data_IF_211427267419
#
_entry.id   IF_211427267419
#
_cell.length_a   1.000
_cell.length_b   1.000
_cell.length_c   1.000
_cell.angle_alpha   90.00
_cell.angle_beta   90.00
_cell.angle_gamma   90.00
#
_symmetry.space_group_name_H-M   'P 1'
#
loop_
_entity.id
_entity.type
_entity.pdbx_description
1 polymer ?
#
# COMPACT_ATOMS: atom_id res chain seq x y z
N UNK A 1 20.08 -0.08 9.31
CA UNK A 1 20.24 0.47 8.28
C UNK A 1 18.65 0.92 8.09
N UNK A 2 18.03 2.34 7.27
CA UNK A 2 16.76 2.52 7.66
C UNK A 2 16.26 1.94 6.35
N UNK A 3 15.42 1.33 5.96
CA UNK A 3 14.76 1.00 4.99
C UNK A 3 14.77 2.41 3.73
N UNK A 4 13.60 3.30 4.93
CA UNK A 4 13.23 4.57 4.62
C UNK A 4 14.36 5.54 3.37
N UNK A 5 15.97 5.18 3.82
CA UNK A 5 16.75 5.98 3.27
C UNK A 5 16.75 5.30 1.80
N UNK A 6 16.17 4.63 1.53
CA UNK A 6 16.77 3.75 -0.03
C UNK A 6 15.25 3.88 -0.62
N UNK A 7 14.08 4.58 -0.31
CA UNK A 7 12.37 5.07 -0.50
C UNK A 7 12.61 5.79 -1.31
N UNK A 8 12.65 5.56 -2.79
CA UNK A 8 12.99 6.52 -3.88
C UNK A 8 14.17 7.60 -4.13
N UNK A 9 15.21 7.63 -4.17
CA UNK A 9 16.33 8.46 -5.08
C UNK A 9 15.76 9.80 -4.44
N UNK A 10 16.55 10.30 -3.64
CA UNK A 10 16.38 11.93 -2.91
C UNK A 10 15.71 12.72 -3.83
N UNK A 11 16.89 13.09 -5.21
CA UNK A 11 15.75 13.59 -6.03
C UNK A 11 14.53 13.72 -6.65
N UNK A 12 13.91 12.35 -6.90
CA UNK A 12 12.76 11.91 -7.42
C UNK A 12 11.43 12.61 -6.33
N UNK A 13 11.43 12.93 -5.29
CA UNK A 13 10.92 13.39 -4.01
C UNK A 13 10.98 14.71 -4.48
N UNK A 14 11.85 15.29 -4.08
CA UNK A 14 11.47 17.31 -4.49
C UNK A 14 10.66 17.33 -6.00
N UNK A 15 11.05 16.47 -7.08
CA UNK A 15 10.35 16.44 -7.94
C UNK A 15 8.73 16.75 -8.09
N UNK A 16 8.10 15.33 -7.41
CA UNK A 16 6.59 15.35 -7.21
C UNK A 16 6.45 17.16 -6.10
N UNK A 17 7.25 16.97 -4.69
CA UNK A 17 6.76 18.70 -4.44
C UNK A 17 6.60 19.42 -4.81
N UNK A 18 7.07 19.82 -6.21
CA UNK A 18 7.26 21.36 -7.01
C UNK A 18 6.04 20.63 -8.50
N UNK A 19 5.76 19.51 -8.23
CA UNK A 19 4.71 19.08 -9.33
C UNK A 19 3.37 19.40 -8.58
N UNK A 20 2.37 19.71 -9.78
CA UNK A 20 0.54 19.76 -9.09
C UNK A 20 0.59 18.60 -9.58
N UNK A 21 0.72 17.63 -8.58
CA UNK A 21 -0.25 16.15 -8.33
C UNK A 21 -1.25 16.17 -7.83
N UNK A 22 -2.40 14.92 -8.85
CA UNK A 22 -3.68 15.16 -7.23
C UNK A 22 -3.63 14.64 -6.35
N UNK A 23 -4.33 15.10 -5.07
CA UNK A 23 -4.56 14.73 -4.07
C UNK A 23 -4.15 13.58 -3.28
N UNK A 24 -5.00 12.24 -4.14
CA UNK A 24 -4.99 10.66 -4.06
C UNK A 24 -3.50 10.13 -4.14
N UNK A 25 -2.75 11.08 -5.13
CA UNK A 25 -1.42 10.56 -5.45
C UNK A 25 -0.88 10.60 -4.30
N UNK A 26 -0.84 12.02 -3.74
CA UNK A 26 0.03 12.08 -2.49
C UNK A 26 -0.12 11.63 -1.22
N UNK A 27 -1.44 11.16 -0.92
CA UNK A 27 -2.29 10.13 0.22
C UNK A 27 -1.59 8.56 -0.45
N UNK A 28 -1.19 8.51 -1.38
CA UNK A 28 -0.62 7.22 -1.92
C UNK A 28 1.05 7.02 -1.26
N UNK A 29 1.60 8.21 -1.66
CA UNK A 29 3.22 8.20 -1.24
C UNK A 29 3.47 8.56 0.11
N UNK A 30 2.47 8.66 1.16
CA UNK A 30 2.46 8.90 2.40
C UNK A 30 1.89 7.68 2.81
N UNK A 31 1.05 6.86 2.33
CA UNK A 31 0.63 5.76 2.61
C UNK A 31 2.01 4.41 2.83
N UNK A 32 2.23 4.75 1.11
CA UNK A 32 3.27 4.04 1.12
C UNK A 32 4.68 4.00 1.89
N UNK A 33 4.94 5.57 2.35
CA UNK A 33 6.20 6.25 3.16
C UNK A 33 5.52 5.30 4.68
N UNK A 34 4.52 5.33 5.05
CA UNK A 34 4.06 4.66 6.35
C UNK A 34 4.36 3.03 6.53
N UNK A 35 4.41 2.63 5.17
CA UNK A 35 3.99 1.21 4.99
C UNK A 35 5.55 0.80 5.52
N UNK A 36 6.44 1.67 4.97
CA UNK A 36 8.14 1.38 4.95
C UNK A 36 8.72 1.53 6.06
N UNK A 37 8.00 2.63 6.84
CA UNK A 37 8.27 2.83 8.49
C UNK A 37 8.02 1.54 9.12
N UNK A 38 6.19 1.09 8.49
CA UNK A 38 5.89 -0.31 9.64
C UNK A 38 6.94 -1.70 9.47
N UNK A 39 7.45 -1.68 8.53
CA UNK A 39 8.50 -2.70 7.76
C UNK A 39 10.17 -2.47 9.17
N UNK A 40 10.81 -0.93 8.68
CA UNK A 40 11.74 -0.88 9.68
C UNK A 40 11.20 -1.34 11.23
N UNK A 41 10.03 -0.76 11.81
CA UNK A 41 9.65 -0.72 13.08
C UNK A 41 9.78 -2.83 13.36
N UNK A 42 9.62 -3.29 11.74
CA UNK A 42 9.02 -4.95 12.07
C UNK A 42 10.50 -5.30 12.48
N UNK A 43 11.69 -4.95 11.40
CA UNK A 43 13.01 -5.56 11.19
C UNK A 43 13.33 -4.86 13.09
N UNK A 44 13.53 -3.75 13.84
CA UNK A 44 14.12 -3.76 14.90
C UNK A 44 13.41 -4.52 15.85
N UNK A 45 11.76 -5.13 15.97
CA UNK A 45 11.71 -6.41 16.65
C UNK A 45 11.91 -7.43 16.48
N UNK A 46 12.03 -7.90 14.84
CA UNK A 46 12.81 -9.23 15.06
C UNK A 46 14.16 -8.62 15.47
N UNK A 47 14.87 -8.28 15.54
CA UNK A 47 16.08 -7.75 16.12
C UNK A 47 16.61 -8.04 17.62
N UNK A 48 15.49 -7.57 18.18
CA UNK A 48 15.34 -7.57 19.90
C UNK A 48 14.55 -9.00 20.16
N UNK A 49 13.61 -9.16 19.22
CA UNK A 49 13.40 -10.65 19.75
C UNK A 49 14.68 -11.97 19.23
N UNK A 50 15.41 -11.80 18.57
CA UNK A 50 16.59 -12.68 18.10
C UNK A 50 17.56 -12.74 19.58
N UNK A 51 17.84 -11.47 20.06
CA UNK A 51 18.72 -10.99 21.37
C UNK A 51 17.99 -11.37 22.15
N UNK A 52 16.71 -11.44 22.23
CA UNK A 52 15.81 -11.60 23.77
C UNK A 52 15.85 -13.33 24.19
N UNK A 53 15.62 -14.10 22.65
CA UNK A 53 15.30 -15.44 22.36
C UNK A 53 16.97 -15.94 22.78
N UNK A 54 17.84 -15.27 22.26
CA UNK A 54 19.48 -15.92 23.00
C UNK A 54 19.63 -16.08 23.98
N UNK A 55 19.64 -14.74 24.91
CA UNK A 55 19.39 -14.94 26.33
C UNK A 55 19.13 -15.91 26.97
N UNK A 56 17.80 -16.12 26.46
CA UNK A 56 17.00 -17.44 27.48
C UNK A 56 17.68 -18.35 27.38
N UNK A 57 18.36 -18.92 25.50
CA UNK A 57 18.55 -20.38 25.42
C UNK A 57 19.53 -20.36 26.23
N UNK A 58 21.02 -19.20 26.69
CA UNK A 58 21.46 -19.41 26.89
C UNK A 58 21.63 -19.39 28.26
N UNK A 59 20.60 -18.87 28.91
CA UNK A 59 20.02 -19.04 30.04
C UNK A 59 19.71 -20.58 30.89
N UNK A 60 18.61 -21.03 29.73
CA UNK A 60 18.72 -22.74 29.36
C UNK A 60 19.38 -23.57 29.64
N UNK A 61 20.28 -23.30 29.29
CA UNK A 61 21.14 -24.45 29.06
C UNK A 61 22.26 -24.11 29.94
N UNK A 62 23.08 -22.98 30.54
CA UNK A 62 23.43 -23.06 31.61
C UNK A 62 22.69 -23.83 32.95
N UNK A 63 21.30 -23.53 33.21
CA UNK A 63 20.53 -24.06 34.32
C UNK A 63 21.39 -25.90 33.91
N UNK A 64 20.63 -26.34 33.10
CA UNK A 64 20.61 -27.46 32.92
C UNK A 64 21.67 -28.06 33.30
N UNK A 65 22.64 -27.35 33.06
CA UNK A 65 24.34 -27.84 33.70
C UNK A 65 24.49 -27.62 34.83
N UNK A 66 24.08 -26.94 35.49
CA UNK A 66 23.98 -26.56 36.84
C UNK A 66 23.35 -26.78 38.05
N UNK A 67 22.32 -27.49 37.74
CA UNK A 67 21.36 -28.10 38.20
C UNK A 67 21.55 -28.86 39.23
N UNK A 68 23.09 -30.12 39.65
CA UNK A 68 23.26 -30.83 40.80
C UNK A 68 23.91 -30.08 41.42
N UNK A 69 24.03 -29.00 41.62
CA UNK A 69 24.95 -28.01 42.60
C UNK A 69 24.86 -27.25 43.43
N UNK A 70 23.50 -26.34 43.07
CA UNK A 70 23.36 -25.78 44.55
C UNK A 70 21.77 -25.46 45.23
N UNK A 71 21.94 -24.28 46.12
CA UNK A 71 20.87 -24.22 47.02
C UNK A 71 20.12 -23.17 46.14
N UNK A 72 18.49 -23.01 46.97
CA UNK A 72 17.81 -22.68 45.88
C UNK A 72 17.95 -21.10 45.74
N UNK A 73 18.60 -20.11 47.12
CA UNK A 73 18.13 -19.07 47.14
C UNK A 73 18.60 -17.76 46.36
N UNK A 74 19.67 -18.38 45.44
CA UNK A 74 20.68 -16.98 45.14
C UNK A 74 21.41 -17.78 43.80
N UNK A 75 20.92 -18.30 43.08
CA UNK A 75 21.40 -18.82 41.72
C UNK A 75 20.70 -17.53 40.77
N UNK A 76 21.92 -16.72 40.10
CA UNK A 76 21.86 -15.33 39.30
C UNK A 76 20.67 -15.81 37.62
N UNK A 77 21.18 -17.24 37.78
CA UNK A 77 20.28 -17.87 36.54
C UNK A 77 18.47 -17.86 36.57
N UNK A 78 18.21 -17.82 38.16
CA UNK A 78 16.85 -18.63 38.67
C UNK A 78 16.63 -16.88 37.84
N UNK A 79 16.88 -15.50 38.84
CA UNK A 79 16.72 -14.68 38.75
C UNK A 79 16.46 -13.92 36.99
N UNK A 80 17.37 -14.24 36.52
CA UNK A 80 17.31 -13.90 35.12
C UNK A 80 15.81 -14.44 34.40
N UNK A 81 16.16 -16.14 34.29
CA UNK A 81 14.83 -16.97 33.93
C UNK A 81 12.85 -16.00 34.74
N UNK A 82 13.26 -15.63 35.83
CA UNK A 82 11.90 -14.86 36.10
C UNK A 82 12.00 -13.40 35.62
N UNK A 83 13.19 -12.75 35.69
CA UNK A 83 12.74 -11.42 34.88
C UNK A 83 12.30 -11.65 32.93
N UNK A 84 12.66 -12.88 32.57
CA UNK A 84 11.91 -12.99 31.20
C UNK A 84 10.17 -13.36 31.53
N UNK A 85 10.10 -14.20 32.45
CA UNK A 85 8.88 -14.19 32.34
C UNK A 85 8.08 -13.14 32.81
N UNK A 86 8.70 -11.78 33.62
CA UNK A 86 8.45 -11.01 33.70
C UNK A 86 8.23 -9.87 32.55
N UNK A 87 9.29 -10.07 31.66
CA UNK A 87 9.12 -9.23 30.35
C UNK A 87 8.04 -8.78 29.66
N UNK A 88 7.03 -7.76 29.86
CA UNK A 88 5.46 -7.82 30.07
C UNK A 88 5.42 -7.78 27.94
N UNK A 89 6.70 -7.27 27.19
CA UNK A 89 6.28 -6.73 26.42
C UNK A 89 7.33 -7.58 24.89
N UNK A 90 6.44 -8.19 23.82
CA UNK A 90 6.78 -9.13 22.90
C UNK A 90 7.48 -7.79 21.92
N UNK A 91 8.50 -7.02 21.56
CA UNK A 91 8.80 -6.42 20.82
C UNK A 91 7.92 -6.50 19.48
N UNK A 92 7.41 -7.66 18.69
CA UNK A 92 6.55 -7.79 18.05
C UNK A 92 5.20 -7.29 17.80
N UNK A 93 4.67 -6.91 19.50
CA UNK A 93 3.33 -6.75 19.51
C UNK A 93 3.17 -5.26 19.29
N UNK A 94 4.32 -4.67 18.86
CA UNK A 94 4.18 -2.84 18.59
C UNK A 94 3.34 -3.15 17.66
N UNK A 95 3.07 -3.21 16.25
CA UNK A 95 2.67 -3.04 15.46
C UNK A 95 0.97 -3.73 15.40
N UNK A 96 0.38 -2.59 14.91
CA UNK A 96 -0.97 -2.25 15.17
C UNK A 96 -1.87 -2.76 13.09
N UNK A 97 -1.55 -3.83 12.76
CA UNK A 97 -1.81 -4.64 11.36
C UNK A 97 -2.89 -3.96 11.03
N UNK A 98 -3.76 -4.00 11.89
CA UNK A 98 -5.82 -3.59 11.80
C UNK A 98 -5.99 -2.20 11.74
N UNK A 99 -5.34 -1.25 12.47
CA UNK A 99 -5.26 -0.09 12.46
C UNK A 99 -5.00 0.24 10.64
N UNK A 100 -3.62 -0.17 10.52
CA UNK A 100 -2.97 -0.11 9.22
C UNK A 100 -3.63 -0.25 8.00
N UNK A 101 -4.83 -1.84 8.01
CA UNK A 101 -5.26 -2.17 7.12
C UNK A 101 -6.39 -1.12 7.03
N UNK A 102 -7.35 -0.65 8.06
CA UNK A 102 -8.20 -0.55 7.80
C UNK A 102 -8.32 1.22 6.76
N UNK A 103 -6.98 2.13 7.51
CA UNK A 103 -6.85 3.16 6.64
C UNK A 103 -6.39 2.71 4.91
N UNK A 104 -5.71 1.90 4.67
CA UNK A 104 -5.32 0.99 3.61
C UNK A 104 -6.39 0.86 2.43
N UNK A 105 -7.20 0.03 2.60
CA UNK A 105 -8.62 -0.21 2.61
C UNK A 105 -9.90 0.89 2.13
N UNK A 106 -9.63 2.02 2.96
CA UNK A 106 -10.47 3.57 3.17
C UNK A 106 -9.83 3.95 1.54
N UNK A 107 -8.17 4.14 1.73
CA UNK A 107 -7.51 4.81 0.74
C UNK A 107 -7.78 4.42 -0.74
N UNK A 108 -7.42 2.65 -1.13
CA UNK A 108 -7.80 1.93 -1.87
C UNK A 108 -8.88 2.24 -2.94
N UNK A 109 -10.41 2.12 -1.88
CA UNK A 109 -11.81 2.11 -2.21
C UNK A 109 -12.02 3.85 -3.14
N UNK A 110 -11.20 4.58 -2.27
CA UNK A 110 -11.23 6.20 -2.47
C UNK A 110 -10.31 6.38 -4.21
N UNK A 111 -9.66 5.76 -4.05
CA UNK A 111 -8.50 5.41 -5.85
C UNK A 111 -9.92 5.04 -6.50
N UNK A 112 -9.95 3.49 -6.31
CA UNK A 112 -10.87 3.41 -7.33
C UNK A 112 -12.27 3.88 -7.53
N UNK A 113 -13.18 4.42 -7.01
CA UNK A 113 -13.89 5.04 -6.88
C UNK A 113 -13.68 6.55 -7.26
N UNK A 114 -12.59 7.10 -7.49
CA UNK A 114 -12.38 8.45 -8.29
C UNK A 114 -12.12 8.02 -9.64
N UNK A 115 -11.07 7.01 -9.47
CA UNK A 115 -11.04 6.33 -11.35
C UNK A 115 -12.23 6.35 -11.85
N UNK A 116 -12.87 5.43 -11.28
CA UNK A 116 -14.91 4.97 -11.82
C UNK A 116 -15.54 6.31 -12.02
N UNK A 117 -15.42 7.33 -11.31
CA UNK A 117 -15.87 8.26 -11.65
C UNK A 117 -15.68 9.38 -12.69
N UNK A 118 -14.53 9.21 -12.98
CA UNK A 118 -14.11 10.15 -13.83
C UNK A 118 -14.18 9.21 -15.70
N UNK A 119 -13.82 8.24 -15.35
CA UNK A 119 -14.55 7.19 -16.25
C UNK A 119 -16.17 7.36 -16.62
N UNK A 120 -16.63 7.14 -15.82
CA UNK A 120 -18.44 7.33 -16.29
C UNK A 120 -18.29 8.99 -16.62
N UNK A 121 -17.77 9.69 -16.61
CA UNK A 121 -17.31 11.08 -16.76
C UNK A 121 -17.26 11.27 -18.71
N UNK A 122 -16.35 10.69 -18.52
CA UNK A 122 -15.47 10.76 -19.96
C UNK A 122 -16.58 10.01 -20.98
N UNK A 123 -17.47 8.62 -20.69
CA UNK A 123 -18.05 7.97 -20.97
C UNK A 123 -19.41 8.55 -21.57
N UNK A 124 -19.81 9.22 -20.46
CA UNK A 124 -21.21 10.36 -20.63
C UNK A 124 -20.87 11.46 -21.97
N UNK A 125 -19.91 12.07 -21.66
CA UNK A 125 -19.11 12.99 -23.24
C UNK A 125 -19.21 12.40 -23.92
N UNK A 126 -18.44 11.07 -23.82
CA UNK A 126 -18.64 10.21 -25.60
C UNK A 126 -19.61 10.28 -26.10
N UNK A 127 -20.58 9.77 -25.36
CA UNK A 127 -22.08 9.53 -25.93
C UNK A 127 -22.98 10.67 -25.93
N UNK A 128 -22.57 11.48 -25.29
CA UNK A 128 -23.29 13.30 -25.22
C UNK A 128 -22.86 13.41 -26.66
N UNK A 129 -21.52 13.31 -27.08
CA UNK A 129 -20.91 13.94 -28.58
C UNK A 129 -21.26 12.73 -29.78
N UNK A 130 -21.79 11.91 -29.23
CA UNK A 130 -22.42 11.11 -30.40
C UNK A 130 -23.74 11.47 -30.70
N UNK A 131 -24.84 11.30 -29.65
CA UNK A 131 -26.19 11.82 -29.80
C UNK A 131 -26.15 13.08 -30.83
N UNK A 132 -25.49 14.09 -29.86
CA UNK A 132 -25.49 15.74 -30.45
C UNK A 132 -24.75 15.73 -31.66
N UNK A 133 -24.14 14.99 -32.32
CA UNK A 133 -23.59 14.47 -33.46
C UNK A 133 -24.90 14.00 -34.91
N UNK A 134 -25.22 13.33 -34.60
CA UNK A 134 -26.52 12.80 -35.21
C UNK A 134 -27.78 13.88 -35.20
N UNK A 135 -28.09 14.26 -33.64
CA UNK A 135 -28.80 15.60 -34.07
C UNK A 135 -28.75 16.52 -34.47
N UNK A 136 -27.64 16.91 -34.71
CA UNK A 136 -27.35 18.28 -35.76
C UNK A 136 -27.44 17.78 -36.99
N UNK A 137 -27.26 16.52 -37.59
CA UNK A 137 -27.51 16.18 -38.94
C UNK A 137 -29.10 16.02 -39.21
N UNK A 138 -29.71 15.13 -38.30
CA UNK A 138 -31.09 15.25 -38.27
C UNK A 138 -31.64 16.77 -38.28
N UNK A 139 -31.29 18.03 -37.30
CA UNK A 139 -31.73 18.99 -37.61
C UNK A 139 -31.21 20.15 -38.80
N UNK A 140 -30.16 19.86 -39.36
CA UNK A 140 -29.81 20.25 -40.80
C UNK A 140 -30.50 19.80 -42.09
N UNK A 141 -31.00 18.49 -41.69
CA UNK A 141 -31.69 17.81 -42.67
C UNK A 141 -33.37 18.21 -42.73
N UNK A 142 -33.81 18.54 -41.85
CA UNK A 142 -35.26 19.06 -41.57
C UNK A 142 -35.05 20.73 -42.29
N UNK A 143 -34.31 21.38 -41.81
CA UNK A 143 -34.01 22.53 -41.90
C UNK A 143 -33.92 22.62 -43.38
N UNK A 144 -33.00 22.06 -43.99
CA UNK A 144 -32.86 21.93 -45.62
C UNK A 144 -34.43 21.60 -46.41
N UNK A 145 -34.87 20.59 -46.24
CA UNK A 145 -36.27 20.02 -46.26
C UNK A 145 -37.20 21.39 -46.23
N UNK A 146 -37.23 21.88 -45.15
CA UNK A 146 -38.23 23.39 -45.01
C UNK A 146 -38.04 24.28 -45.83
N UNK A 147 -36.91 24.70 -46.25
CA UNK A 147 -35.84 25.72 -47.06
C UNK A 147 -36.43 25.67 -48.50
N UNK A 148 -36.34 24.24 -48.52
CA UNK A 148 -36.57 23.85 -50.28
C UNK A 148 -38.58 24.27 -50.48
N UNK A 149 -39.16 23.68 -49.48
CA UNK A 149 -40.86 23.62 -49.70
C UNK A 149 -40.98 25.13 -49.67
N UNK A 150 -40.36 25.99 -48.93
CA UNK A 150 -41.02 27.54 -48.67
C UNK A 150 -40.25 28.28 -49.98
N UNK A 151 -38.97 27.62 -50.67
CA UNK A 151 -38.54 28.23 -51.69
C UNK A 151 -39.69 27.99 -53.03
N UNK A 152 -39.89 26.86 -53.12
CA UNK A 152 -41.20 26.03 -53.62
C UNK A 152 -42.64 26.99 -53.78
N UNK A 153 -42.83 27.20 -52.91
CA UNK A 153 -44.49 27.86 -52.12
C UNK A 153 -43.98 29.57 -52.68
N UNK A 154 -42.56 30.38 -52.35
CA UNK A 154 -42.92 32.01 -52.06
C UNK A 154 -41.91 31.97 -54.01
N UNK A 155 -42.72 32.02 -55.19
CA UNK A 155 -42.43 32.30 -56.10
C UNK A 155 -42.79 33.89 -56.30
N UNK A 156 -43.06 34.65 -55.61
CA UNK A 156 -43.00 35.89 -55.08
C UNK A 156 -42.19 36.52 -54.20
N UNK A 157 -41.16 37.12 -54.61
CA UNK A 157 -40.71 38.19 -53.57
C UNK A 157 -39.14 37.35 -52.92
N UNK A 158 -38.18 38.22 -53.49
CA UNK A 158 -37.02 39.05 -53.45
C UNK A 158 -35.48 38.00 -53.40
N UNK A 159 -34.20 39.08 -53.56
CA UNK A 159 -32.97 38.79 -53.75
C UNK A 159 -32.51 38.34 -52.82
N UNK A 160 -31.05 37.94 -52.78
CA UNK A 160 -30.06 38.32 -52.35
C UNK A 160 -29.67 38.79 -50.91
N UNK A 161 -29.61 37.86 -49.97
CA UNK A 161 -28.78 38.23 -48.73
C UNK A 161 -28.07 36.79 -48.45
N UNK A 162 -26.79 36.67 -48.50
CA UNK A 162 -25.38 35.65 -48.26
C UNK A 162 -25.31 35.71 -46.81
N UNK A 163 -25.29 34.42 -46.11
CA UNK A 163 -25.09 34.69 -44.55
C UNK A 163 -23.36 34.62 -44.69
N UNK A 164 -22.85 35.40 -44.50
CA UNK A 164 -21.14 35.46 -44.15
C UNK A 164 -20.85 35.61 -42.50
N UNK A 165 -21.74 34.33 -42.05
CA UNK A 165 -21.69 33.96 -40.83
C UNK A 165 -20.74 32.74 -40.25
N UNK A 166 -20.03 32.41 -41.45
CA UNK A 166 -19.31 30.89 -41.02
C UNK A 166 -17.51 31.30 -40.60
N UNK A 167 -17.18 32.35 -40.47
CA UNK A 167 -16.16 32.54 -40.26
C UNK A 167 -15.77 32.66 -38.86
N UNK A 168 -16.65 33.45 -38.57
CA UNK A 168 -15.96 33.97 -37.13
C UNK A 168 -16.57 32.45 -35.66
N UNK A 169 -16.75 31.46 -36.35
CA UNK A 169 -17.44 30.29 -35.32
C UNK A 169 -16.98 29.02 -36.10
N UNK A 170 -15.98 29.44 -36.77
CA UNK A 170 -14.45 28.36 -36.86
C UNK A 170 -13.71 28.12 -35.62
N UNK A 171 -13.37 29.93 -35.76
CA UNK A 171 -11.76 30.11 -34.64
C UNK A 171 -12.45 29.62 -33.43
N UNK A 172 -13.35 29.86 -32.57
CA UNK A 172 -13.98 30.02 -31.53
C UNK A 172 -14.20 28.31 -31.10
N UNK A 173 -14.64 27.55 -32.23
CA UNK A 173 -14.87 25.90 -32.36
C UNK A 173 -13.59 24.82 -31.66
N UNK A 174 -12.49 25.66 -32.83
CA UNK A 174 -11.30 25.30 -32.73
C UNK A 174 -10.57 25.51 -31.11
N UNK A 175 -10.81 26.02 -30.67
CA UNK A 175 -9.70 26.99 -29.52
C UNK A 175 -10.81 26.11 -28.39
N UNK A 176 -11.56 25.75 -28.50
CA UNK A 176 -12.92 24.81 -27.30
C UNK A 176 -12.79 23.58 -27.53
N UNK A 177 -12.18 22.99 -28.67
CA UNK A 177 -11.98 21.55 -29.27
C UNK A 177 -10.43 21.33 -28.62
N UNK A 178 -9.31 22.24 -28.82
CA UNK A 178 -8.13 21.54 -28.28
C UNK A 178 -8.50 21.94 -26.94
N UNK A 179 -9.06 22.63 -26.11
CA UNK A 179 -9.09 23.06 -24.13
C UNK A 179 -9.69 21.79 -23.62
N UNK A 180 -10.78 21.01 -24.64
CA UNK A 180 -11.54 20.10 -24.08
C UNK A 180 -10.94 18.66 -24.50
N UNK A 181 -10.01 18.58 -25.85
CA UNK A 181 -9.31 17.57 -25.97
C UNK A 181 -8.24 17.46 -24.70
N UNK A 182 -7.22 18.50 -24.53
CA UNK A 182 -6.42 18.19 -23.44
C UNK A 182 -6.95 18.34 -21.85
N UNK A 183 -8.21 18.58 -21.90
CA UNK A 183 -9.20 17.91 -20.13
C UNK A 183 -9.27 16.45 -20.63
N UNK A 184 -9.69 15.72 -21.42
CA UNK A 184 -10.01 14.40 -21.70
C UNK A 184 -8.82 13.62 -21.47
N UNK A 185 -7.58 14.08 -22.16
CA UNK A 185 -5.96 13.67 -22.17
C UNK A 185 -5.67 13.71 -21.04
N UNK A 186 -6.40 14.40 -20.09
CA UNK A 186 -5.42 14.47 -18.82
C UNK A 186 -6.26 13.80 -18.20
N UNK A 187 -7.76 13.78 -17.92
CA UNK A 187 -8.34 12.84 -17.26
C UNK A 187 -8.31 11.63 -17.65
N UNK A 188 -8.05 11.02 -18.88
CA UNK A 188 -7.41 9.36 -19.00
C UNK A 188 -5.69 9.41 -18.28
N UNK A 189 -4.87 10.39 -18.21
CA UNK A 189 -3.55 10.47 -17.65
C UNK A 189 -4.03 10.16 -15.94
N UNK A 190 -4.82 10.65 -15.06
CA UNK A 190 -5.21 10.74 -14.07
C UNK A 190 -5.92 9.30 -13.92
N UNK A 191 -6.86 8.76 -14.86
CA UNK A 191 -7.36 6.92 -14.74
C UNK A 191 -5.63 6.27 -14.74
N UNK A 192 -4.68 6.78 -15.07
CA UNK A 192 -3.86 5.54 -15.25
C UNK A 192 -2.58 5.51 -14.05
N UNK A 193 -2.44 6.96 -13.80
CA UNK A 193 -1.84 6.97 -12.35
C UNK A 193 -2.50 6.37 -11.45
N UNK A 194 -4.17 6.61 -11.46
CA UNK A 194 -4.94 5.93 -9.99
C UNK A 194 -4.80 4.40 -9.65
N UNK A 195 -4.73 4.36 -11.42
CA UNK A 195 -4.65 2.84 -11.59
C UNK A 195 -3.76 1.63 -10.84
N UNK A 196 -2.47 2.53 -11.36
CA UNK A 196 -1.43 2.27 -10.72
C UNK A 196 -1.02 2.11 -9.47
N UNK A 197 -1.43 3.66 -8.51
CA UNK A 197 -1.59 3.94 -7.41
C UNK A 197 -2.44 2.54 -6.74
N UNK A 198 -3.55 2.66 -6.90
CA UNK A 198 -4.65 1.47 -6.34
C UNK A 198 -4.01 0.14 -6.67
N UNK A 199 -3.41 -0.31 -7.67
CA UNK A 199 -2.78 -1.65 -7.31
C UNK A 199 -1.55 -1.59 -6.13
N UNK A 200 -1.24 -0.68 -6.57
CA UNK A 200 -0.06 -0.57 -5.19
C UNK A 200 -0.54 -0.62 -3.80
N UNK A 201 -1.49 -0.13 -3.21
CA UNK A 201 -2.49 -0.07 -2.53
C UNK A 201 -2.68 -1.51 -2.17
N UNK A 202 -3.26 -2.39 -3.14
CA UNK A 202 -3.75 -3.53 -2.93
C UNK A 202 -2.72 -4.03 -2.31
N UNK A 203 -1.84 -3.96 -2.98
CA UNK A 203 0.02 -5.11 -3.03
C UNK A 203 0.47 -4.83 -1.46
N UNK A 204 0.25 -3.67 -0.71
CA UNK A 204 1.15 -3.54 0.24
C UNK A 204 0.01 -4.00 1.72
N UNK A 205 -1.47 -3.98 0.72
CA UNK A 205 -2.28 -4.74 2.08
C UNK A 205 -2.16 -5.96 2.09
N UNK A 206 -2.36 -6.83 1.17
CA UNK A 206 -1.98 -7.92 1.13
C UNK A 206 -0.30 -8.79 1.33
N UNK A 207 0.89 -7.95 1.46
CA UNK A 207 1.76 -8.08 2.28
C UNK A 207 1.51 -7.71 3.56
N UNK A 208 0.89 -6.61 3.85
CA UNK A 208 0.69 -6.46 5.18
C UNK A 208 -0.09 -7.50 6.10
N UNK A 209 -1.64 -8.34 5.08
CA UNK A 209 -1.93 -9.11 6.13
C UNK A 209 -0.96 -10.17 6.24
N UNK A 210 -0.46 -10.89 5.42
CA UNK A 210 1.23 -11.50 5.24
C UNK A 210 2.10 -11.75 6.36
N UNK A 211 2.57 -10.57 7.04
CA UNK A 211 3.35 -9.88 7.62
C UNK A 211 2.65 -10.50 8.88
N UNK A 212 1.09 -9.45 9.31
CA UNK A 212 0.39 -9.77 10.53
C UNK A 212 0.55 -11.41 10.79
N UNK A 213 0.13 -12.36 9.61
CA UNK A 213 -0.24 -13.96 9.92
C UNK A 213 1.05 -14.38 10.96
N UNK A 214 2.28 -13.99 10.14
CA UNK A 214 3.75 -14.58 10.56
C UNK A 214 4.25 -14.00 11.74
N UNK A 215 3.63 -12.54 11.72
CA UNK A 215 4.27 -12.11 13.56
C UNK A 215 3.19 -12.40 14.44
N UNK A 216 2.05 -12.92 13.90
CA UNK A 216 0.99 -13.86 14.92
C UNK A 216 1.54 -14.79 15.39
N UNK A 217 2.43 -15.54 14.55
CA UNK A 217 2.88 -16.76 14.81
C UNK A 217 3.63 -17.35 15.22
N UNK A 218 4.67 -15.72 15.25
CA UNK A 218 5.70 -15.88 16.14
C UNK A 218 5.57 -15.41 17.85
N UNK A 219 4.49 -14.69 17.91
CA UNK A 219 4.10 -14.14 19.26
C UNK A 219 3.19 -15.70 20.07
N UNK A 220 2.86 -16.35 19.41
CA UNK A 220 1.77 -17.73 19.96
C UNK A 220 3.63 -18.13 20.43
N UNK A 221 4.90 -18.46 19.24
CA UNK A 221 5.84 -19.30 19.77
C UNK A 221 6.74 -18.74 20.79
N UNK A 222 6.68 -17.42 21.00
CA UNK A 222 7.21 -16.37 22.03
C UNK A 222 5.89 -16.53 23.67
N UNK A 223 4.90 -16.75 23.39
CA UNK A 223 3.84 -16.68 24.31
C UNK A 223 4.17 -18.43 25.22
N UNK A 224 4.74 -19.35 23.92
CA UNK A 224 4.97 -21.08 24.40
C UNK A 224 5.70 -20.55 24.81
N UNK A 225 6.83 -20.29 24.73
CA UNK A 225 8.44 -19.95 25.54
C UNK A 225 8.47 -19.20 26.78
N UNK A 226 7.69 -18.04 27.13
CA UNK A 226 7.11 -17.83 28.36
C UNK A 226 6.64 -18.34 28.87
N UNK A 227 5.52 -19.56 28.94
CA UNK A 227 5.27 -20.53 29.88
C UNK A 227 6.15 -21.66 29.61
N UNK A 228 6.78 -22.21 29.16
CA UNK A 228 8.22 -23.13 29.36
C UNK A 228 8.95 -22.27 30.49
N UNK A 229 9.44 -21.08 30.09
CA UNK A 229 10.04 -20.41 30.99
C UNK A 229 9.51 -20.15 32.36
N UNK A 230 8.59 -20.39 33.04
CA UNK A 230 7.58 -20.45 33.75
C UNK A 230 7.61 -21.60 34.85
N UNK A 231 7.27 -22.54 33.75
CA UNK A 231 7.37 -23.97 34.05
C UNK A 231 8.90 -23.92 35.02
N UNK A 232 10.06 -23.63 34.25
CA UNK A 232 11.17 -23.93 34.93
C UNK A 232 11.49 -23.12 36.10
N UNK A 233 10.94 -22.07 36.41
CA UNK A 233 11.08 -21.35 37.22
C UNK A 233 10.33 -22.13 38.69
N UNK A 234 8.98 -22.58 38.34
CA UNK A 234 8.19 -23.56 39.01
C UNK A 234 8.56 -24.74 39.56
N UNK A 235 9.44 -25.38 38.73
CA UNK A 235 10.25 -26.72 39.02
C UNK A 235 12.15 -26.66 39.35
N UNK A 236 12.19 -25.55 39.49
CA UNK A 236 13.63 -25.54 39.45
C UNK A 236 14.46 -26.32 40.11
N UNK A 237 14.17 -27.19 41.38
CA UNK A 237 14.44 -28.27 42.13
C UNK A 237 14.34 -29.48 41.38
N UNK A 238 13.70 -29.81 39.98
CA UNK A 238 13.75 -31.22 39.71
C UNK A 238 14.49 -31.33 38.11
N UNK A 239 15.82 -31.76 38.30
CA UNK A 239 16.37 -31.84 36.86
C UNK A 239 15.90 -32.50 35.76
N UNK A 240 14.82 -33.48 36.42
CA UNK A 240 14.57 -34.58 34.93
C UNK A 240 13.78 -33.27 34.47
N UNK A 241 12.91 -32.26 35.23
CA UNK A 241 11.55 -31.64 34.14
C UNK A 241 12.79 -30.24 33.60
N UNK A 242 14.03 -29.84 34.22
CA UNK A 242 14.85 -29.20 33.42
C UNK A 242 15.57 -29.57 32.14
N UNK A 243 15.65 -30.73 32.08
CA UNK A 243 15.97 -31.86 31.20
C UNK A 243 15.49 -31.70 29.85
N UNK A 244 13.90 -31.88 30.59
CA UNK A 244 13.50 -32.02 29.65
C UNK A 244 13.22 -31.07 28.48
N UNK A 245 12.74 -29.79 29.42
CA UNK A 245 12.51 -28.23 29.00
C UNK A 245 13.93 -28.55 27.94
N UNK A 246 15.45 -28.49 28.40
CA UNK A 246 16.01 -27.66 27.62
C UNK A 246 16.29 -28.62 26.80
N UNK A 247 15.82 -29.90 25.94
CA UNK A 247 16.04 -30.52 25.26
C UNK A 247 14.60 -29.96 24.37
N UNK A 248 13.14 -29.86 24.63
CA UNK A 248 12.32 -28.86 23.62
C UNK A 248 12.97 -27.71 23.23
N UNK A 249 13.28 -27.00 23.84
CA UNK A 249 14.35 -25.56 23.47
C UNK A 249 15.33 -25.80 22.55
N UNK A 250 16.00 -26.60 22.50
CA UNK A 250 17.43 -27.27 21.92
C UNK A 250 16.88 -27.93 20.65
N UNK A 251 15.50 -28.50 20.47
CA UNK A 251 14.68 -29.13 19.51
C UNK A 251 14.23 -28.18 18.32
N UNK A 252 13.41 -27.20 18.77
CA UNK A 252 12.56 -25.55 18.18
C UNK A 252 13.43 -24.77 17.95
N UNK A 253 14.82 -24.51 18.35
CA UNK A 253 15.90 -23.34 18.31
C UNK A 253 15.77 -22.78 17.16
N UNK A 254 15.82 -23.94 15.86
CA UNK A 254 15.91 -24.16 14.42
C UNK A 254 14.91 -23.10 14.33
N UNK A 255 13.53 -23.65 14.58
CA UNK A 255 12.37 -23.37 13.76
C UNK A 255 11.89 -22.08 14.38
N UNK A 256 12.32 -22.10 15.32
CA UNK A 256 11.99 -20.79 15.74
C UNK A 256 13.08 -18.94 15.05
N UNK A 257 13.96 -19.51 14.84
CA UNK A 257 15.02 -18.33 13.99
C UNK A 257 14.79 -18.58 12.53
N UNK A 258 14.19 -19.63 11.71
CA UNK A 258 13.64 -20.08 10.72
C UNK A 258 12.51 -19.14 10.45
N UNK A 259 11.67 -19.38 11.56
CA UNK A 259 10.35 -18.21 11.23
C UNK A 259 10.63 -17.06 11.00
N UNK A 260 11.57 -16.78 11.87
CA UNK A 260 12.29 -14.56 12.45
C UNK A 260 13.28 -14.57 10.80
N UNK A 261 13.75 -15.58 10.39
CA UNK A 261 14.60 -15.04 9.30
C UNK A 261 13.27 -14.92 7.64
N UNK A 262 12.37 -16.04 7.54
CA UNK A 262 11.19 -16.07 6.93
C UNK A 262 10.83 -14.51 7.16
N UNK A 263 10.11 -14.10 8.18
CA UNK A 263 9.48 -12.84 8.36
C UNK A 263 10.46 -11.53 7.91
N UNK A 264 11.61 -11.76 8.06
CA UNK A 264 13.23 -10.58 7.41
C UNK A 264 12.84 -10.81 6.31
N UNK A 265 12.64 -11.37 5.59
CA UNK A 265 13.04 -11.81 4.01
C UNK A 265 11.85 -11.17 3.52
N UNK A 266 10.46 -11.71 3.58
CA UNK A 266 9.32 -10.96 3.25
C UNK A 266 9.05 -9.54 3.38
N UNK A 267 9.62 -8.96 4.44
CA UNK A 267 10.33 -7.25 4.81
C UNK A 267 10.47 -6.96 4.13
N UNK A 268 11.93 -7.53 3.58
CA UNK A 268 12.69 -6.69 2.50
C UNK A 268 11.69 -6.61 0.75
N UNK A 269 11.04 -8.28 0.83
CA UNK A 269 10.87 -8.07 -0.37
C UNK A 269 9.42 -7.12 -0.74
N UNK A 270 8.55 -6.93 0.70
CA UNK A 270 7.69 -6.04 0.58
C UNK A 270 8.10 -4.99 0.65
N UNK A 271 9.20 -4.49 0.67
CA UNK A 271 9.37 -3.01 0.65
C UNK A 271 10.32 -2.65 -0.70
N UNK A 272 11.07 -3.54 -1.21
CA UNK A 272 11.19 -3.62 -2.50
C UNK A 272 10.17 -3.29 -3.46
N UNK A 273 8.92 -4.36 -3.29
CA UNK A 273 7.74 -4.22 -4.10
C UNK A 273 6.68 -3.12 -4.15
N UNK A 274 6.75 -2.02 -2.72
CA UNK A 274 6.37 -1.11 -2.37
C UNK A 274 7.26 -0.06 -3.11
N UNK A 275 8.32 0.22 -3.19
CA UNK A 275 9.39 0.80 -3.90
C UNK A 275 9.04 1.16 -5.14
N UNK A 276 9.21 -0.29 -6.02
CA UNK A 276 8.92 -0.45 -7.14
C UNK A 276 7.33 0.16 -7.76
N UNK A 277 6.45 -0.16 -6.58
CA UNK A 277 5.36 0.65 -7.18
C UNK A 277 5.10 2.18 -7.28
N UNK A 278 6.11 2.70 -5.80
CA UNK A 278 6.62 4.42 -5.89
C UNK A 278 7.19 4.51 -7.70
N UNK A 279 7.90 3.98 -7.70
CA UNK A 279 8.65 4.41 -9.15
C UNK A 279 7.58 4.04 -10.54
N UNK A 280 6.92 2.99 -10.49
CA UNK A 280 5.50 3.27 -11.20
C UNK A 280 4.79 4.36 -11.06
N UNK A 281 4.12 4.43 -9.90
CA UNK A 281 2.86 6.13 -10.05
C UNK A 281 4.44 7.09 -10.25
N UNK A 282 5.18 7.24 -10.41
CA UNK A 282 6.42 8.04 -10.46
C UNK A 282 6.50 8.58 -12.13
N UNK A 283 6.57 7.23 -12.80
CA UNK A 283 6.71 7.40 -14.35
C UNK A 283 5.18 7.91 -14.75
N UNK A 284 4.44 7.04 -14.31
CA UNK A 284 3.31 7.64 -14.80
C UNK A 284 2.63 9.50 -14.51
N UNK A 285 3.33 9.89 -13.05
CA UNK A 285 3.30 11.68 -12.97
C UNK A 285 3.95 12.15 -13.69
N UNK A 286 5.21 12.12 -14.42
CA UNK A 286 6.44 12.30 -15.02
C UNK A 286 5.94 12.15 -16.59
N UNK A 287 4.96 11.34 -16.87
CA UNK A 287 4.86 10.89 -17.81
C UNK A 287 5.65 10.42 -19.05
N UNK A 288 5.21 8.99 -19.20
CA UNK A 288 6.52 7.84 -19.93
C UNK A 288 7.14 8.21 -20.61
N UNK A 289 8.76 8.83 -20.50
CA UNK A 289 9.83 8.63 -21.16
C UNK A 289 9.61 7.64 -22.36
N UNK A 290 8.79 7.95 -23.26
CA UNK A 290 8.58 7.08 -24.42
C UNK A 290 9.54 7.91 -25.76
#
# INVERSE_FOLDING_TARGET
MHLTEYLLEPPQQEIVANMKVHRLLVDYFEASLEACRCCETIVQAIHQTRLAYARVTNVVVKLSQTAPYYDQSQNPIHTQLSSFVLLQNNPLSIVQFHDIHDRYMTLLSRLLSKKRKIQRILTIKSVCKKVGGIGLIVSQGVLMVALLVFAFHSVIGFVAAAPCIVGLVMKKRFKRSCERFNTRNSCMKLCEQLDVAAKGVYVVINELDTMSRMVKRLDDEVEHWRQVADICVKNYCKCEILKRVVKEFQDNESNFLDMLEELEEHIYLCFLTVNRFRRLVMEEIMGKQR
#
